data_IF_744236332398
#
_entry.id   IF_744236332398
#
_cell.length_a   1.000
_cell.length_b   1.000
_cell.length_c   1.000
_cell.angle_alpha   90.00
_cell.angle_beta   90.00
_cell.angle_gamma   90.00
#
_symmetry.space_group_name_H-M   'P 1'
#
loop_
_entity.id
_entity.type
_entity.pdbx_description
1 polymer ?
#
# COMPACT_ATOMS: atom_id res chain seq x y z
N UNK A 1 12.40 -22.24 21.44
CA UNK A 1 13.16 -20.82 21.06
C UNK A 1 12.30 -20.39 20.35
N UNK A 2 12.18 -18.81 20.59
CA UNK A 2 11.54 -17.95 20.00
C UNK A 2 12.05 -17.31 18.89
N UNK A 3 12.20 -17.95 17.32
CA UNK A 3 12.27 -17.13 16.47
C UNK A 3 12.37 -16.15 16.33
N UNK A 4 13.65 -15.31 16.35
CA UNK A 4 13.61 -14.12 16.12
C UNK A 4 12.68 -13.18 14.95
N UNK A 5 11.58 -12.23 15.26
CA UNK A 5 10.87 -11.94 13.78
C UNK A 5 11.72 -11.60 12.59
N UNK A 6 11.83 -12.43 11.71
CA UNK A 6 12.12 -11.91 10.21
C UNK A 6 11.21 -10.61 9.80
N UNK A 7 11.95 -9.71 9.41
CA UNK A 7 11.19 -8.52 9.29
C UNK A 7 10.60 -8.63 7.95
N UNK A 8 9.42 -9.14 7.33
CA UNK A 8 8.67 -9.55 6.65
C UNK A 8 8.47 -8.64 5.74
N UNK A 9 8.67 -9.08 3.95
CA UNK A 9 8.96 -8.66 3.12
C UNK A 9 7.80 -7.40 2.88
N UNK A 10 8.06 -6.38 2.72
CA UNK A 10 6.70 -4.91 2.04
C UNK A 10 6.20 -5.48 0.98
N UNK A 11 4.78 -5.62 0.76
CA UNK A 11 4.06 -6.07 -0.44
C UNK A 11 3.93 -4.51 -1.18
N UNK A 12 4.19 -5.02 -2.75
CA UNK A 12 4.06 -3.48 -3.54
C UNK A 12 2.42 -3.79 -3.59
N UNK A 13 1.90 -2.46 -3.64
CA UNK A 13 -0.02 -1.99 -3.69
C UNK A 13 0.04 -1.56 -4.46
N UNK A 14 -1.23 -1.11 -5.10
CA UNK A 14 -1.51 0.05 -5.66
C UNK A 14 -2.64 0.85 -4.49
N UNK A 15 -3.22 1.83 -4.95
CA UNK A 15 -3.94 2.76 -3.93
C UNK A 15 -5.16 1.94 -3.63
N UNK A 16 -6.17 1.91 -5.29
CA UNK A 16 -6.87 1.15 -5.37
C UNK A 16 -7.04 -0.34 -4.47
N UNK A 17 -6.16 -1.04 -4.74
CA UNK A 17 -6.26 -2.08 -3.88
C UNK A 17 -6.51 -2.38 -2.20
N UNK A 18 -5.19 -1.20 -2.14
CA UNK A 18 -5.04 -0.47 -0.69
C UNK A 18 -6.00 -0.16 0.33
N UNK A 19 -7.28 0.36 -0.49
CA UNK A 19 -8.15 0.89 -0.04
C UNK A 19 -9.27 0.22 0.15
N UNK A 20 -9.54 -0.73 -0.39
CA UNK A 20 -10.18 -1.56 -0.49
C UNK A 20 -10.19 -2.85 0.84
N UNK A 21 -8.91 -2.86 1.15
CA UNK A 21 -8.19 -3.85 2.32
C UNK A 21 -8.15 -3.90 2.98
N UNK A 22 -9.78 -3.78 3.84
CA UNK A 22 -10.38 -3.38 5.22
C UNK A 22 -10.47 -4.41 6.23
N UNK A 23 -10.58 -5.67 6.03
CA UNK A 23 -10.30 -6.86 7.35
C UNK A 23 -8.48 -6.91 7.30
N UNK A 24 -8.44 -7.07 8.78
CA UNK A 24 -7.63 -7.86 9.56
C UNK A 24 -7.53 -8.80 10.11
N UNK A 25 -6.56 -9.86 10.39
CA UNK A 25 -6.63 -11.04 10.90
C UNK A 25 -5.28 -11.30 11.69
N UNK A 26 -5.01 -12.68 12.49
CA UNK A 26 -3.71 -12.43 12.86
C UNK A 26 -4.12 -14.27 12.44
N UNK A 27 -3.00 -14.98 12.29
CA UNK A 27 -2.30 -16.71 12.00
C UNK A 27 -2.16 -17.20 13.24
N UNK A 28 -2.55 -17.15 14.41
CA UNK A 28 -2.72 -17.39 15.25
C UNK A 28 -3.20 -16.97 16.60
N UNK A 29 -3.06 -17.64 17.85
CA UNK A 29 -4.15 -17.16 19.31
C UNK A 29 -2.89 -16.43 19.84
N UNK A 30 -1.56 -16.38 19.30
CA UNK A 30 -0.68 -15.74 20.09
C UNK A 30 -0.55 -14.08 20.62
N UNK A 31 -0.81 -13.91 21.70
CA UNK A 31 -0.94 -12.40 21.83
C UNK A 31 0.03 -11.72 21.12
N UNK A 32 1.31 -11.96 20.92
CA UNK A 32 2.29 -11.00 20.24
C UNK A 32 2.12 -11.66 18.73
N UNK A 33 1.00 -12.25 18.36
CA UNK A 33 1.13 -12.31 16.65
C UNK A 33 1.03 -11.82 16.00
N UNK A 34 1.57 -11.16 14.46
CA UNK A 34 1.81 -10.26 13.90
C UNK A 34 0.22 -10.27 13.44
N UNK A 35 -0.65 -8.75 13.21
CA UNK A 35 -1.57 -8.21 12.67
C UNK A 35 -1.51 -8.34 11.37
N UNK A 36 -2.27 -8.94 10.27
CA UNK A 36 -2.34 -8.37 8.79
C UNK A 36 -3.33 -7.89 8.35
N UNK A 37 -2.97 -7.16 7.15
CA UNK A 37 -4.30 -6.62 6.35
C UNK A 37 -4.05 -8.18 5.23
N UNK A 38 -5.85 -8.25 5.28
CA UNK A 38 -5.72 -9.27 3.74
C UNK A 38 -5.93 -8.29 2.52
N UNK A 39 -5.52 -8.71 1.33
CA UNK A 39 -5.92 -7.62 0.42
C UNK A 39 -6.80 -8.34 -0.78
N UNK A 40 -7.47 -8.01 -1.26
CA UNK A 40 -8.52 -8.32 -2.26
C UNK A 40 -7.70 -9.37 -3.40
N UNK A 41 -6.79 -8.98 -3.72
CA UNK A 41 -6.40 -10.19 -4.29
C UNK A 41 -5.64 -11.40 -3.94
N UNK A 42 -5.87 -11.72 -2.63
CA UNK A 42 -5.88 -13.00 -1.39
C UNK A 42 -4.44 -13.04 -1.57
N UNK A 43 -3.95 -11.74 -0.81
CA UNK A 43 -2.23 -11.61 -0.19
C UNK A 43 -2.21 -11.19 0.81
N UNK A 44 -1.88 -11.04 2.11
CA UNK A 44 -1.58 -10.87 3.51
C UNK A 44 -0.45 -9.88 2.90
N UNK A 45 -0.76 -8.70 4.20
CA UNK A 45 -0.01 -7.55 4.27
C UNK A 45 0.49 -7.48 5.92
N UNK A 46 1.64 -7.41 6.28
CA UNK A 46 2.09 -7.14 7.27
C UNK A 46 2.96 -5.30 7.42
N UNK A 47 3.16 -5.10 5.98
CA UNK A 47 3.94 -3.93 5.73
C UNK A 47 3.66 -4.05 3.75
N UNK A 48 3.52 -2.75 3.74
CA UNK A 48 3.29 -2.53 2.50
C UNK A 48 4.24 -1.47 1.55
N UNK A 49 4.50 -1.39 0.76
CA UNK A 49 5.72 -0.37 -0.09
C UNK A 49 5.19 0.00 -1.31
N UNK A 50 5.43 1.54 -1.28
CA UNK A 50 4.54 2.26 -1.97
C UNK A 50 5.30 3.01 -2.69
N UNK A 51 4.92 3.71 -3.77
CA UNK A 51 6.03 4.94 -4.56
C UNK A 51 4.98 5.78 -4.78
N UNK A 52 4.95 6.87 -4.92
CA UNK A 52 3.81 8.20 -5.81
C UNK A 52 4.06 9.40 -5.09
N UNK A 53 3.38 9.70 -5.92
CA UNK A 53 3.82 11.57 -5.75
C UNK A 53 2.87 11.89 -4.47
N UNK A 54 3.70 12.78 -3.58
CA UNK A 54 3.56 13.37 -2.19
C UNK A 54 2.68 14.70 -2.86
N UNK A 55 1.19 14.72 -2.35
CA UNK A 55 0.48 16.21 -3.18
C UNK A 55 0.14 17.11 -1.84
N UNK A 56 0.28 16.49 -0.72
CA UNK A 56 -0.29 17.48 0.31
C UNK A 56 0.58 16.65 2.05
N UNK A 57 1.06 17.51 2.67
CA UNK A 57 1.27 17.40 4.24
C UNK A 57 0.75 18.26 5.21
N UNK A 58 0.04 18.11 5.99
CA UNK A 58 -0.61 18.86 7.25
C UNK A 58 -0.23 18.11 8.39
N UNK A 59 -0.19 18.95 9.52
CA UNK A 59 -0.02 18.54 11.20
C UNK A 59 -1.21 18.76 11.22
N UNK A 60 -2.41 17.77 11.44
CA UNK A 60 -3.36 17.63 12.09
C UNK A 60 -3.39 16.96 13.45
N UNK A 61 -2.41 17.45 14.16
CA UNK A 61 -2.53 17.11 15.69
C UNK A 61 -3.02 18.64 16.58
N UNK A 62 -3.51 18.41 17.36
CA UNK A 62 -4.02 19.01 18.27
C UNK A 62 -3.18 19.64 19.64
N UNK A 63 -2.80 18.64 20.10
CA UNK A 63 -2.29 18.58 22.02
C UNK A 63 -0.68 18.02 21.24
N UNK A 64 -0.44 17.35 20.48
CA UNK A 64 0.67 16.29 20.31
C UNK A 64 1.28 16.66 18.67
N UNK A 65 2.18 16.67 18.00
CA UNK A 65 2.40 16.57 16.34
C UNK A 65 2.23 15.09 15.69
N UNK A 66 1.22 15.77 14.82
CA UNK A 66 1.00 14.90 14.44
C UNK A 66 0.55 14.80 12.42
N UNK A 67 1.43 14.47 12.06
CA UNK A 67 1.68 14.94 10.34
C UNK A 67 0.82 13.59 9.38
N UNK A 68 0.09 14.29 8.46
CA UNK A 68 -0.29 13.61 7.61
C UNK A 68 -0.32 13.28 6.31
N UNK A 69 -0.24 12.96 5.36
CA UNK A 69 0.67 13.30 4.22
C UNK A 69 -0.11 12.49 3.10
N UNK A 70 -0.36 12.88 2.21
CA UNK A 70 -1.25 12.33 0.85
C UNK A 70 -0.70 12.10 -0.28
N UNK A 71 -0.38 10.42 -0.55
CA UNK A 71 0.29 10.40 -1.52
C UNK A 71 -0.42 9.95 -2.45
N UNK A 72 -0.34 10.64 -4.48
CA UNK A 72 -1.04 9.91 -5.32
C UNK A 72 -0.57 8.64 -5.35
N UNK A 73 -1.51 8.07 -6.18
CA UNK A 73 -0.21 6.97 -6.92
C UNK A 73 -0.50 7.11 -8.90
N UNK A 74 0.24 6.30 -9.54
CA UNK A 74 0.13 6.58 -11.21
C UNK A 74 -1.16 6.21 -11.63
N UNK A 75 -2.66 5.90 -11.00
CA UNK A 75 -3.61 5.58 -11.71
C UNK A 75 -4.57 7.14 -10.98
N UNK A 76 -4.09 8.11 -10.12
CA UNK A 76 -4.62 9.13 -9.48
C UNK A 76 -5.22 8.38 -8.06
N UNK A 77 -5.68 7.32 -7.74
CA UNK A 77 -5.73 7.26 -6.28
C UNK A 77 -5.20 7.25 -5.52
N UNK A 78 -5.22 7.45 -4.30
CA UNK A 78 -4.83 8.13 -2.94
C UNK A 78 -4.36 6.83 -1.90
N UNK A 79 -3.42 7.30 -1.08
CA UNK A 79 -2.93 6.44 0.02
C UNK A 79 -2.83 7.84 1.11
N UNK A 80 -2.70 7.26 2.32
CA UNK A 80 -3.41 8.27 3.26
C UNK A 80 -1.62 8.21 4.16
N UNK A 81 -1.32 8.67 4.68
CA UNK A 81 -0.01 8.53 5.19
C UNK A 81 -0.34 8.90 6.93
N UNK A 82 -0.19 8.77 8.21
CA UNK A 82 -0.18 9.50 9.05
C UNK A 82 0.85 8.96 10.34
N UNK A 83 1.66 10.17 10.55
CA UNK A 83 2.89 9.82 11.75
C UNK A 83 3.17 10.94 12.88
N UNK A 84 2.60 10.40 13.77
CA UNK A 84 3.13 10.94 15.21
C UNK A 84 4.38 10.47 15.84
N UNK A 85 4.23 11.26 17.36
CA UNK A 85 5.15 11.34 18.23
C UNK A 85 6.09 9.99 18.38
N UNK A 86 5.45 8.68 17.70
CA UNK A 86 5.82 7.14 17.73
C UNK A 86 6.91 6.97 16.76
N UNK A 87 6.91 7.75 15.78
CA UNK A 87 6.78 7.48 14.67
C UNK A 87 8.26 8.91 13.88
N UNK A 88 9.11 9.39 14.86
CA UNK A 88 9.78 10.87 14.72
C UNK A 88 10.68 10.85 13.76
N UNK A 89 11.04 10.11 13.02
CA UNK A 89 11.95 9.69 11.70
C UNK A 89 11.09 10.57 10.55
N UNK A 90 9.50 9.71 10.44
CA UNK A 90 8.41 9.69 9.27
C UNK A 90 8.04 10.89 9.35
N UNK A 91 7.68 11.32 10.66
CA UNK A 91 7.09 12.76 11.14
C UNK A 91 7.52 14.24 10.34
N UNK A 92 9.31 13.55 10.76
CA UNK A 92 10.12 14.81 10.20
C UNK A 92 10.07 14.95 9.07
N UNK A 93 10.57 13.92 7.72
CA UNK A 93 10.24 13.99 6.71
C UNK A 93 8.71 14.57 6.28
N UNK A 94 8.02 14.60 7.04
CA UNK A 94 6.18 14.54 6.22
C UNK A 94 6.22 16.96 6.36
N UNK A 95 7.31 16.82 7.69
CA UNK A 95 7.84 17.93 8.35
C UNK A 95 8.00 18.98 7.01
N UNK A 96 9.40 18.17 6.17
CA UNK A 96 10.39 18.59 5.71
C UNK A 96 10.43 18.56 4.37
N UNK A 97 9.48 17.79 3.26
CA UNK A 97 9.32 17.65 2.15
C UNK A 97 8.25 18.80 1.73
N UNK A 98 8.65 19.17 0.61
CA UNK A 98 7.84 19.95 -0.11
C UNK A 98 7.24 19.39 -1.35
N UNK A 99 5.62 19.36 -1.08
CA UNK A 99 4.96 19.00 -2.31
C UNK A 99 5.11 20.09 -3.37
N UNK A 100 4.93 19.17 -4.78
CA UNK A 100 4.67 17.77 -5.24
C UNK A 100 6.38 17.27 -5.12
N UNK A 101 6.41 15.96 -4.69
CA UNK A 101 7.53 14.86 -4.35
C UNK A 101 7.07 13.96 -5.03
N UNK A 102 7.72 13.11 -5.68
CA UNK A 102 8.06 11.56 -5.58
C UNK A 102 8.34 10.88 -4.42
N UNK A 103 7.32 10.43 -3.67
CA UNK A 103 7.98 9.48 -2.23
C UNK A 103 7.93 8.17 -2.50
N UNK A 104 8.92 7.38 -1.61
CA UNK A 104 8.80 6.04 -1.50
C UNK A 104 8.25 5.78 0.04
N UNK A 105 7.46 5.04 0.23
CA UNK A 105 6.85 4.92 1.63
C UNK A 105 7.18 2.99 1.78
N UNK A 106 7.56 2.49 3.14
CA UNK A 106 7.41 1.62 3.58
C UNK A 106 6.85 1.95 5.00
N UNK A 107 5.31 0.97 5.65
CA UNK A 107 4.72 1.38 6.33
C UNK A 107 3.90 0.05 7.07
N UNK A 108 3.27 0.14 7.81
CA UNK A 108 2.75 -0.93 8.72
C UNK A 108 1.21 -0.27 7.85
N UNK A 109 0.30 -0.92 7.19
CA UNK A 109 -1.16 -1.06 7.20
C UNK A 109 -1.91 -0.92 8.05
N UNK A 110 -3.30 -0.03 9.02
CA UNK A 110 -4.08 0.60 10.02
C UNK A 110 -5.24 0.82 9.06
N UNK A 111 -6.31 -0.06 9.44
CA UNK A 111 -7.81 0.24 9.55
C UNK A 111 -8.15 0.97 10.55
N UNK A 112 -9.33 1.65 10.32
CA UNK A 112 -9.74 2.42 11.32
C UNK A 112 -11.37 2.64 10.75
N UNK A 113 -12.07 2.69 12.00
CA UNK A 113 -13.75 3.21 11.34
C UNK A 113 -13.96 4.77 11.56
N UNK A 114 -14.32 5.23 9.95
CA UNK A 114 -15.23 7.01 10.58
C UNK A 114 -16.17 6.84 11.29
N UNK A 115 -16.66 8.22 11.46
CA UNK A 115 -17.78 8.84 12.28
C UNK A 115 -19.26 8.38 11.45
N UNK A 116 -19.43 7.71 9.93
CA UNK A 116 -20.20 7.65 9.26
C UNK A 116 -19.81 5.86 9.09
N UNK A 117 -18.80 5.06 9.84
CA UNK A 117 -19.23 3.58 9.96
C UNK A 117 -18.49 2.51 8.94
N UNK A 118 -17.95 3.82 8.08
CA UNK A 118 -16.96 2.78 7.16
C UNK A 118 -15.23 2.78 7.57
N UNK A 119 -15.25 1.51 7.17
CA UNK A 119 -13.87 1.02 7.38
C UNK A 119 -12.46 1.40 6.47
N UNK A 120 -11.67 2.42 6.84
CA UNK A 120 -10.64 2.89 5.41
C UNK A 120 -9.08 2.40 6.00
N UNK A 121 -8.55 2.52 5.29
CA UNK A 121 -7.46 1.73 5.31
C UNK A 121 -5.77 3.45 5.54
N UNK A 122 -5.22 2.74 6.20
CA UNK A 122 -3.88 4.27 5.70
C UNK A 122 -2.81 3.37 6.60
N UNK A 123 -1.69 4.04 5.99
CA UNK A 123 -0.55 3.92 6.20
C UNK A 123 0.31 4.06 7.40
N UNK A 124 0.49 3.76 8.38
CA UNK A 124 1.58 4.05 9.01
C UNK A 124 2.88 4.35 8.85
N UNK A 125 3.87 5.03 8.39
CA UNK A 125 5.05 4.98 7.77
C UNK A 125 6.02 4.30 8.65
N UNK A 126 7.11 3.60 8.36
CA UNK A 126 8.01 3.22 9.01
C UNK A 126 9.18 3.90 8.56
N UNK A 127 9.39 3.81 7.51
CA UNK A 127 10.21 5.13 6.87
C UNK A 127 9.40 5.83 5.50
N UNK A 128 10.15 7.14 5.01
CA UNK A 128 9.40 8.03 3.93
C UNK A 128 10.90 8.38 3.51
N UNK A 129 11.21 8.46 1.77
CA UNK A 129 12.25 8.79 1.66
C UNK A 129 11.80 9.20 -0.20
N UNK A 130 12.31 10.70 -0.11
CA UNK A 130 12.02 11.57 -1.90
C UNK A 130 12.88 10.34 -2.23
N UNK A 131 12.50 10.19 -3.77
CA UNK A 131 12.79 9.54 -4.91
C UNK A 131 13.07 10.25 -6.31
N UNK A 132 13.10 9.50 -7.29
CA UNK A 132 13.30 10.33 -8.61
C UNK A 132 11.72 9.18 -9.50
N UNK A 133 11.93 9.93 -10.30
CA UNK A 133 10.32 9.29 -11.71
C UNK A 133 11.10 8.28 -11.86
N UNK A 134 12.64 7.69 -11.92
CA UNK A 134 12.96 5.83 -12.56
C UNK A 134 12.69 5.57 -11.38
N UNK A 135 12.67 5.97 -10.42
CA UNK A 135 12.51 5.28 -9.06
C UNK A 135 10.81 4.66 -8.99
N UNK A 136 10.20 5.41 -9.23
CA UNK A 136 9.01 5.75 -9.83
C UNK A 136 8.16 4.99 -10.86
N UNK A 137 9.22 4.98 -11.53
CA UNK A 137 8.38 4.11 -12.79
C UNK A 137 8.55 2.12 -12.82
N UNK A 138 10.01 2.20 -12.11
CA UNK A 138 10.55 1.13 -11.75
C UNK A 138 9.93 0.06 -10.73
N UNK A 139 8.59 1.24 -9.99
CA UNK A 139 8.43 0.75 -8.93
C UNK A 139 6.62 0.28 -9.75
N UNK A 140 6.26 1.21 -10.51
CA UNK A 140 4.93 0.64 -11.51
C UNK A 140 4.92 -0.47 -12.22
N UNK A 141 5.81 -0.75 -12.75
CA UNK A 141 6.12 -2.03 -13.42
C UNK A 141 6.56 -3.14 -12.43
N UNK A 142 7.13 -3.30 -11.28
CA UNK A 142 6.86 -4.40 -10.09
C UNK A 142 5.59 -4.33 -9.71
N UNK A 143 4.97 -3.30 -9.25
CA UNK A 143 3.72 -3.42 -8.96
C UNK A 143 3.12 -4.36 -9.61
N UNK A 144 2.47 -3.78 -11.13
CA UNK A 144 1.34 -4.20 -11.68
C UNK A 144 1.91 -5.60 -12.24
N UNK A 145 3.69 -6.02 -12.38
CA UNK A 145 3.64 -7.10 -12.71
C UNK A 145 3.28 -8.28 -11.13
N UNK A 146 3.57 -8.10 -9.99
CA UNK A 146 3.59 -8.61 -8.91
C UNK A 146 1.87 -8.73 -8.33
N UNK A 147 1.02 -7.48 -8.82
CA UNK A 147 -0.66 -7.67 -8.89
C UNK A 147 -1.06 -8.69 -9.87
N UNK A 148 -0.74 -8.52 -11.06
CA UNK A 148 -1.12 -9.64 -11.98
C UNK A 148 -0.74 -11.23 -11.82
N UNK A 149 0.15 -11.16 -11.48
CA UNK A 149 0.83 -12.91 -11.02
C UNK A 149 -0.51 -12.78 -9.63
N UNK A 150 -0.81 -12.31 -8.45
CA UNK A 150 -1.74 -12.34 -8.03
C UNK A 150 -3.07 -12.94 -8.08
N UNK A 151 -3.49 -12.38 -8.94
CA UNK A 151 -4.90 -12.09 -9.44
C UNK A 151 -4.58 -13.29 -10.50
N UNK A 152 -3.43 -13.99 -11.36
CA UNK A 152 -3.81 -14.90 -11.84
C UNK A 152 -3.26 -16.53 -10.90
N UNK A 153 -2.94 -16.27 -9.90
CA UNK A 153 -2.78 -17.39 -8.94
C UNK A 153 -4.56 -17.28 -8.38
N UNK A 154 -5.01 -16.12 -7.86
CA UNK A 154 -6.22 -16.41 -7.76
C UNK A 154 -7.43 -17.02 -8.30
N UNK A 155 -6.98 -16.64 -9.58
CA UNK A 155 -7.70 -17.71 -10.47
C UNK A 155 -7.60 -18.98 -11.11
N UNK A 156 -6.60 -19.70 -10.47
CA UNK A 156 -6.20 -20.67 -10.53
C UNK A 156 -6.51 -21.70 -9.81
N UNK A 157 -7.68 -22.80 -9.97
CA UNK A 157 -7.28 -23.79 -8.80
C UNK A 157 -6.78 -24.67 -8.21
N UNK A 158 -5.73 -24.73 -8.66
CA UNK A 158 -4.65 -25.27 -8.12
C UNK A 158 -3.25 -25.14 -7.07
N UNK A 159 -2.98 -24.02 -6.65
CA UNK A 159 -2.68 -23.08 -6.08
C UNK A 159 -2.93 -23.48 -4.41
N UNK A 160 -1.99 -24.16 -3.54
CA UNK A 160 -1.97 -24.55 -2.43
C UNK A 160 -1.49 -23.93 -1.18
N UNK A 161 -0.56 -23.03 -1.67
CA UNK A 161 -0.55 -21.53 -0.52
C UNK A 161 -1.44 -20.15 -0.78
N UNK A 162 -1.27 -19.96 -1.50
CA UNK A 162 -2.53 -18.94 -1.97
C UNK A 162 -3.82 -19.48 -1.83
N UNK A 163 -4.62 -20.47 -1.76
CA UNK A 163 -6.25 -21.04 -1.63
C UNK A 163 -6.12 -20.68 -0.18
N UNK A 164 -6.03 -20.32 0.69
CA UNK A 164 -6.43 -20.00 1.94
C UNK A 164 -6.71 -18.52 2.30
N UNK A 165 -6.04 -17.72 1.73
CA UNK A 165 -5.73 -16.27 1.69
C UNK A 165 -6.85 -15.89 0.52
N UNK A 166 -7.18 -15.96 -0.54
CA UNK A 166 -7.98 -16.30 -1.67
C UNK A 166 -8.94 -16.57 -1.53
N UNK A 167 -9.47 -17.98 -0.35
CA UNK A 167 -10.74 -18.19 -0.13
C UNK A 167 -10.99 -17.04 0.97
N UNK A 168 -10.56 -16.74 1.70
CA UNK A 168 -10.47 -15.73 3.08
C UNK A 168 -10.87 -14.18 2.45
N UNK A 169 -10.25 -13.77 1.19
CA UNK A 169 -10.66 -12.50 0.57
C UNK A 169 -11.38 -12.79 -0.33
N UNK A 170 -12.20 -14.19 -0.88
CA UNK A 170 -14.04 -13.99 -1.72
C UNK A 170 -14.49 -13.57 -0.49
N UNK A 171 -14.28 -14.57 0.95
CA UNK A 171 -15.73 -14.54 2.17
C UNK A 171 -15.73 -13.04 2.36
N UNK A 172 -14.46 -12.33 2.67
CA UNK A 172 -14.13 -10.87 3.29
C UNK A 172 -14.86 -9.51 2.14
N UNK A 173 -14.26 -9.48 0.90
CA UNK A 173 -14.76 -9.04 -0.07
C UNK A 173 -15.71 -9.21 -1.13
N UNK A 174 -16.71 -8.48 -1.47
CA UNK A 174 -17.69 -8.55 -2.71
C UNK A 174 -17.04 -7.71 -3.63
N UNK A 175 -15.91 -7.97 -4.13
CA UNK A 175 -15.19 -6.96 -5.36
C UNK A 175 -14.52 -7.71 -5.82
N UNK A 176 -15.03 -7.65 -7.30
CA UNK A 176 -14.34 -8.37 -8.59
C UNK A 176 -12.52 -8.03 -8.83
N UNK A 177 -12.11 -8.99 -8.53
CA UNK A 177 -10.53 -8.56 -8.68
C UNK A 177 -9.95 -7.98 -10.18
N UNK A 178 -10.74 -8.69 -10.95
CA UNK A 178 -10.44 -7.61 -12.43
C UNK A 178 -10.62 -6.18 -12.14
N UNK A 179 -10.82 -5.43 -10.84
CA UNK A 179 -10.88 -4.14 -11.11
C UNK A 179 -9.25 -4.08 -10.83
N UNK A 180 -8.60 -4.30 -9.95
CA UNK A 180 -6.85 -4.09 -9.64
C UNK A 180 -6.14 -4.89 -10.87
N UNK A 181 -6.75 -5.90 -11.73
CA UNK A 181 -6.22 -5.85 -13.06
C UNK A 181 -6.22 -4.83 -13.86
N UNK A 182 -7.27 -4.02 -13.87
CA UNK A 182 -7.34 -2.57 -14.89
C UNK A 182 -6.49 -1.94 -14.28
N UNK A 183 -6.45 -1.58 -12.73
CA UNK A 183 -5.12 -0.65 -12.11
C UNK A 183 -4.18 -0.80 -12.41
N UNK A 184 -3.79 -2.24 -12.59
CA UNK A 184 -2.45 -2.21 -13.00
C UNK A 184 -1.88 -2.48 -14.69
N UNK A 185 -2.69 -2.51 -15.23
CA UNK A 185 -2.48 -2.49 -16.87
C UNK A 185 -2.81 -0.61 -16.84
N UNK A 186 -3.44 -0.02 -16.31
CA UNK A 186 -3.94 1.07 -16.99
C UNK A 186 -2.43 2.13 -16.15
N UNK A 187 -1.84 1.79 -15.29
CA UNK A 187 -0.65 2.31 -14.87
C UNK A 187 0.62 1.81 -15.61
N UNK A 188 0.35 0.51 -16.18
CA UNK A 188 1.52 0.25 -17.03
C UNK A 188 1.23 1.26 -18.39
N UNK A 189 -0.01 1.64 -19.19
CA UNK A 189 -0.02 2.28 -19.94
C UNK A 189 -0.01 3.43 -20.08
N UNK A 190 -0.32 4.10 -18.67
CA UNK A 190 -0.34 5.39 -18.13
C UNK A 190 1.57 5.76 -18.28
N UNK A 191 2.02 4.33 -17.76
CA UNK A 191 3.59 4.85 -17.76
C UNK A 191 4.80 4.87 -19.39
N UNK A 192 3.60 3.98 -20.16
CA UNK A 192 3.99 3.73 -21.62
C UNK A 192 3.79 5.06 -22.27
N UNK A 193 2.42 5.38 -22.00
CA UNK A 193 2.26 7.37 -22.65
C UNK A 193 3.24 8.31 -22.40
N UNK A 194 3.61 8.40 -21.36
CA UNK A 194 4.56 9.41 -20.42
C UNK A 194 5.89 8.96 -20.69
N UNK A 195 6.55 7.82 -21.48
CA UNK A 195 7.79 7.57 -21.82
C UNK A 195 7.79 8.02 -23.74
N UNK A 196 6.53 7.44 -23.76
CA UNK A 196 6.51 8.07 -25.67
C UNK A 196 6.63 9.33 -25.89
N UNK A 197 6.12 10.50 -24.94
CA UNK A 197 6.03 11.54 -24.82
C UNK A 197 7.52 12.18 -24.31
N UNK A 198 8.18 12.06 -23.77
CA UNK A 198 9.44 11.98 -23.61
C UNK A 198 9.85 12.66 -24.56
N UNK A 199 10.82 13.72 -24.76
CA UNK A 199 11.39 14.24 -26.16
C UNK A 199 12.79 13.39 -25.74
N UNK A 200 13.20 12.85 -26.73
CA UNK A 200 14.33 11.88 -27.40
C UNK A 200 15.51 12.90 -26.66
N UNK A 201 16.67 12.86 -26.08
CA UNK A 201 17.16 13.88 -25.48
C UNK A 201 18.81 13.42 -26.26
#
# INVERSE_FOLDING_TARGET
MAATPTREVARRVFASEFNDASYTFKESDDERAPVYVLLPTGERANRVFLVGTLTETEDVGEDSEYWQGRVVDPNGDTFFMYAGQYQPDAASMLRELEPPAYVAVVGKPRTYETDDGEVNVSVRPESISQVDEATRDRWVVETAQRTLDRIQAFDDEDGAEMDEYVQMASEQYDLPVENYRRAAVGALESLEGEQRDAPEA
#
